data_IF_487845722060
#
_entry.id   IF_487845722060
#
_cell.length_a   1.000
_cell.length_b   1.000
_cell.length_c   1.000
_cell.angle_alpha   90.00
_cell.angle_beta   90.00
_cell.angle_gamma   90.00
#
_symmetry.space_group_name_H-M   'P 1'
#
loop_
_entity.id
_entity.type
_entity.pdbx_description
1 polymer ?
#
# COMPACT_ATOMS: atom_id res chain seq x y z
N UNK A 1 34.52 2.39 -19.98
CA UNK A 1 33.35 3.70 -19.53
C UNK A 1 32.20 2.67 -19.70
N UNK A 2 31.83 2.37 -17.81
CA UNK A 2 30.79 1.71 -17.73
C UNK A 2 29.28 2.18 -17.42
N UNK A 3 28.67 1.57 -17.14
CA UNK A 3 27.04 1.87 -17.78
C UNK A 3 26.67 3.10 -16.67
N UNK A 4 27.37 3.09 -15.35
CA UNK A 4 27.36 4.24 -14.26
C UNK A 4 27.84 5.61 -14.87
N UNK A 5 28.92 5.48 -15.62
CA UNK A 5 29.57 6.86 -16.39
C UNK A 5 28.32 7.37 -17.16
N UNK A 6 27.65 6.87 -17.69
CA UNK A 6 25.87 7.20 -18.32
C UNK A 6 25.27 7.17 -17.44
N UNK A 7 25.00 7.32 -16.51
CA UNK A 7 24.04 7.12 -15.72
C UNK A 7 24.34 8.62 -14.88
N UNK A 8 25.33 8.74 -14.71
CA UNK A 8 25.89 9.82 -13.39
C UNK A 8 26.16 10.76 -15.03
N UNK A 9 26.09 10.82 -16.25
CA UNK A 9 26.17 11.90 -17.44
C UNK A 9 24.88 11.98 -17.69
N UNK A 10 23.87 11.52 -17.28
CA UNK A 10 22.56 11.69 -17.50
C UNK A 10 21.73 12.32 -16.31
N UNK A 11 21.78 12.10 -15.30
CA UNK A 11 21.54 12.85 -13.64
C UNK A 11 21.97 13.88 -13.29
N UNK A 12 23.30 14.69 -14.25
CA UNK A 12 24.07 15.77 -14.44
C UNK A 12 23.50 16.09 -15.37
N UNK A 13 23.01 15.86 -16.55
CA UNK A 13 22.89 16.54 -17.58
C UNK A 13 21.14 17.20 -17.16
N UNK A 14 20.35 16.23 -16.45
CA UNK A 14 19.07 16.49 -16.37
C UNK A 14 18.80 16.93 -14.47
N UNK A 15 19.99 17.51 -13.56
CA UNK A 15 20.13 18.49 -12.83
C UNK A 15 20.71 19.64 -13.48
N UNK A 16 21.21 19.88 -14.68
CA UNK A 16 21.42 21.19 -15.55
C UNK A 16 20.34 21.69 -16.36
N UNK A 17 19.42 20.67 -16.92
CA UNK A 17 17.99 20.96 -17.40
C UNK A 17 17.26 21.92 -16.25
N UNK A 18 17.05 21.31 -14.97
CA UNK A 18 16.39 21.80 -13.99
C UNK A 18 16.49 22.91 -13.40
N UNK A 19 18.07 23.00 -13.51
CA UNK A 19 18.92 24.37 -13.04
C UNK A 19 18.56 25.25 -14.48
N UNK A 20 18.56 25.44 -15.20
CA UNK A 20 17.87 26.76 -16.84
C UNK A 20 16.49 26.72 -16.70
N UNK A 21 15.61 25.45 -16.36
CA UNK A 21 14.38 25.75 -16.14
C UNK A 21 13.81 26.90 -14.77
N UNK A 22 14.47 26.43 -13.90
CA UNK A 22 14.34 27.30 -12.70
C UNK A 22 14.70 28.58 -13.33
N UNK A 23 15.80 28.58 -13.86
CA UNK A 23 16.64 29.99 -14.27
C UNK A 23 15.44 31.08 -15.15
N UNK A 24 14.83 30.03 -15.90
CA UNK A 24 13.58 30.99 -16.99
C UNK A 24 12.57 31.23 -16.18
N UNK A 25 12.27 30.63 -15.58
CA UNK A 25 11.07 31.16 -14.12
C UNK A 25 11.13 32.21 -13.81
N UNK A 26 12.17 32.34 -13.11
CA UNK A 26 12.28 33.60 -12.32
C UNK A 26 12.42 34.71 -13.68
N UNK A 27 12.93 34.51 -14.93
CA UNK A 27 13.32 35.47 -15.50
C UNK A 27 12.08 36.15 -16.20
N UNK A 28 10.99 35.61 -15.85
CA UNK A 28 9.22 36.32 -16.39
C UNK A 28 8.80 36.66 -15.40
N UNK A 29 9.07 36.69 -14.52
CA UNK A 29 8.05 37.70 -13.55
C UNK A 29 8.16 39.09 -13.08
N UNK A 30 9.12 40.22 -13.89
CA UNK A 30 9.69 41.48 -13.69
C UNK A 30 9.04 42.24 -14.94
N UNK A 31 7.90 42.54 -15.39
CA UNK A 31 7.31 43.93 -15.28
C UNK A 31 6.47 44.65 -14.61
N UNK A 32 6.91 46.36 -13.95
CA UNK A 32 6.08 47.14 -13.78
C UNK A 32 5.80 46.84 -12.48
N UNK A 33 6.32 48.31 -11.70
CA UNK A 33 6.25 49.55 -12.13
C UNK A 33 6.46 50.67 -10.76
N UNK A 34 7.79 51.43 -11.02
CA UNK A 34 8.19 52.83 -10.51
C UNK A 34 7.34 53.04 -9.08
N UNK A 35 8.38 53.74 -8.30
CA UNK A 35 8.60 54.82 -7.84
C UNK A 35 9.19 55.09 -6.59
N UNK A 36 10.09 55.80 -6.47
CA UNK A 36 10.29 57.22 -5.15
C UNK A 36 10.99 56.69 -4.10
N UNK A 37 12.07 57.08 -3.65
CA UNK A 37 12.49 57.64 -2.47
C UNK A 37 13.63 56.97 -1.55
N UNK A 38 15.01 57.34 -1.28
CA UNK A 38 15.76 58.07 -0.55
C UNK A 38 16.04 57.52 0.68
N UNK A 39 17.60 56.42 0.87
CA UNK A 39 18.44 57.60 1.59
C UNK A 39 18.69 56.74 2.96
N UNK A 40 20.23 56.75 3.57
CA UNK A 40 20.87 56.67 4.49
C UNK A 40 20.74 55.88 5.90
N UNK A 41 21.94 55.03 5.55
CA UNK A 41 23.02 55.22 6.53
C UNK A 41 23.08 53.62 7.05
N UNK A 42 24.03 53.87 7.16
CA UNK A 42 25.71 53.09 7.64
C UNK A 42 25.15 52.67 9.44
N UNK A 43 26.78 51.11 9.19
CA UNK A 43 27.60 50.98 10.27
C UNK A 43 27.05 49.99 11.51
N UNK A 44 27.21 49.37 11.72
CA UNK A 44 28.68 48.25 11.62
C UNK A 44 28.89 47.73 12.89
N UNK A 45 29.87 46.81 12.88
CA UNK A 45 30.72 45.90 14.10
C UNK A 45 29.75 45.43 15.11
N UNK A 46 29.97 44.00 14.87
CA UNK A 46 31.72 43.27 15.61
C UNK A 46 31.47 42.29 16.63
N UNK A 47 31.59 40.80 16.08
CA UNK A 47 32.42 39.72 17.09
C UNK A 47 31.87 39.84 18.79
N UNK A 48 31.66 38.35 19.19
CA UNK A 48 32.82 37.71 19.88
C UNK A 48 32.00 36.92 20.90
N UNK A 49 32.08 35.85 21.06
CA UNK A 49 32.52 34.61 22.10
C UNK A 49 31.33 34.35 23.74
N UNK A 50 31.29 33.19 23.19
CA UNK A 50 30.95 31.92 24.76
C UNK A 50 32.43 32.37 25.48
N UNK A 51 32.13 32.19 26.85
CA UNK A 51 31.42 30.99 27.27
C UNK A 51 31.27 30.81 28.62
N UNK A 52 31.18 29.22 29.28
CA UNK A 52 31.03 28.67 30.51
C UNK A 52 30.00 28.41 31.88
N UNK A 53 29.57 26.89 31.89
CA UNK A 53 29.38 26.36 33.03
C UNK A 53 30.22 26.57 34.56
N UNK A 54 30.05 26.82 35.76
CA UNK A 54 29.12 25.25 35.95
C UNK A 54 28.36 25.00 37.43
N UNK A 55 27.64 24.12 37.74
CA UNK A 55 27.71 23.62 39.06
C UNK A 55 26.69 24.13 40.36
N UNK A 56 26.13 22.93 40.38
CA UNK A 56 25.72 22.61 41.49
C UNK A 56 24.47 22.56 42.31
N UNK A 57 23.82 21.23 42.65
CA UNK A 57 23.23 21.49 43.87
C UNK A 57 21.75 20.85 44.00
N UNK A 58 21.15 19.72 44.18
CA UNK A 58 19.75 19.71 44.72
C UNK A 58 19.99 19.48 46.33
N UNK A 59 19.35 19.62 47.33
CA UNK A 59 18.02 18.68 47.73
C UNK A 59 16.87 18.87 47.57
N UNK A 60 16.54 17.98 48.15
CA UNK A 60 14.87 17.42 48.28
C UNK A 60 13.89 17.95 49.09
N UNK A 61 12.39 18.08 49.08
CA UNK A 61 11.87 17.68 50.33
C UNK A 61 10.48 18.68 51.04
N UNK A 62 9.82 19.15 50.61
CA UNK A 62 8.33 18.85 51.46
C UNK A 62 7.50 19.59 50.76
N UNK A 63 5.91 18.58 51.20
CA UNK A 63 4.61 19.26 51.60
C UNK A 63 4.50 19.89 52.54
N UNK A 64 3.53 21.03 52.80
CA UNK A 64 2.40 20.39 53.44
C UNK A 64 0.87 21.12 52.87
N UNK A 65 -0.40 20.61 52.98
CA UNK A 65 -1.81 20.86 53.08
C UNK A 65 -1.93 21.97 53.29
N UNK A 66 -3.07 22.22 52.78
CA UNK A 66 -4.22 22.32 53.11
C UNK A 66 -4.75 23.93 53.19
N UNK A 67 -6.01 24.10 52.78
CA UNK A 67 -7.27 25.05 53.21
C UNK A 67 -7.38 25.65 52.46
N UNK A 68 -8.51 25.99 51.86
CA UNK A 68 -9.88 26.97 51.39
C UNK A 68 -10.00 28.66 51.39
N UNK A 69 -10.60 28.83 50.20
CA UNK A 69 -11.80 29.96 50.38
C UNK A 69 -12.11 29.67 48.91
N UNK A 70 -13.55 29.81 48.82
CA UNK A 70 -14.48 29.91 48.41
C UNK A 70 -14.58 31.78 47.46
N UNK A 71 -14.13 32.01 46.44
CA UNK A 71 -14.89 33.44 46.28
C UNK A 71 -15.75 33.21 44.80
N UNK A 72 -17.16 32.90 45.16
CA UNK A 72 -18.15 33.53 44.15
C UNK A 72 -17.71 34.19 42.98
N UNK A 73 -17.73 34.65 41.71
CA UNK A 73 -17.99 34.96 40.57
C UNK A 73 -18.93 35.49 40.06
N UNK A 74 -19.93 36.34 39.97
CA UNK A 74 -20.52 37.29 39.71
C UNK A 74 -20.66 36.67 38.11
N UNK A 75 -21.84 36.51 37.37
CA UNK A 75 -22.15 36.62 36.41
C UNK A 75 -22.67 38.26 35.76
N UNK A 76 -21.91 38.46 34.61
CA UNK A 76 -22.41 39.63 33.83
C UNK A 76 -23.92 39.45 33.30
N UNK A 77 -24.94 40.73 33.46
CA UNK A 77 -26.28 40.98 33.11
C UNK A 77 -26.45 40.60 31.29
N UNK A 78 -27.78 39.96 30.96
CA UNK A 78 -27.79 39.89 29.60
C UNK A 78 -28.45 41.00 29.18
N UNK A 79 -28.02 41.66 28.06
CA UNK A 79 -28.85 42.82 26.56
C UNK A 79 -29.76 42.39 26.16
N UNK A 80 -30.85 42.81 25.87
CA UNK A 80 -31.56 43.06 25.62
C UNK A 80 -31.41 42.68 24.01
N UNK A 81 -32.64 41.54 23.96
CA UNK A 81 -33.29 40.93 22.27
C UNK A 81 -33.62 42.20 21.44
N UNK A 82 -33.31 42.53 20.63
CA UNK A 82 -33.60 43.41 19.76
C UNK A 82 -34.40 42.32 18.47
N UNK A 83 -36.02 42.68 18.22
CA UNK A 83 -36.98 41.66 17.54
C UNK A 83 -36.52 41.78 16.13
N UNK A 84 -36.38 39.88 15.97
CA UNK A 84 -36.79 40.11 14.74
C UNK A 84 -37.85 39.95 13.55
N UNK A 85 -37.39 40.76 12.49
CA UNK A 85 -38.02 41.33 11.50
C UNK A 85 -38.41 39.88 10.61
N UNK A 86 -39.85 40.19 10.10
CA UNK A 86 -40.49 39.13 9.71
C UNK A 86 -39.62 38.71 7.89
N UNK A 87 -39.81 37.72 7.43
CA UNK A 87 -39.32 37.23 6.27
C UNK A 87 -40.36 38.07 5.50
N UNK A 88 -39.72 38.48 4.15
CA UNK A 88 -40.41 38.64 3.48
C UNK A 88 -41.15 37.23 2.08
N UNK A 89 -42.27 38.05 1.18
CA UNK A 89 -43.09 36.71 0.91
C UNK A 89 -42.24 36.63 -0.34
N UNK A 90 -41.96 35.62 -0.74
CA UNK A 90 -41.77 34.37 -2.02
C UNK A 90 -42.77 34.39 -3.12
N UNK A 91 -42.45 35.42 -4.13
CA UNK A 91 -43.74 36.04 -4.94
C UNK A 91 -44.22 34.42 -5.47
N UNK A 92 -45.22 33.87 -5.87
CA UNK A 92 -45.81 32.90 -6.53
C UNK A 92 -45.21 32.79 -7.78
N UNK A 93 -45.07 31.63 -8.49
CA UNK A 93 -44.51 31.54 -10.00
C UNK A 93 -45.87 31.88 -10.82
N UNK A 94 -45.36 32.85 -12.09
CA UNK A 94 -46.65 33.08 -13.25
C UNK A 94 -46.73 31.45 -14.02
N UNK A 95 -47.85 31.58 -14.42
CA UNK A 95 -48.74 30.66 -15.07
C UNK A 95 -47.97 29.89 -16.62
N UNK A 96 -47.42 29.15 -16.71
CA UNK A 96 -46.65 29.16 -17.88
C UNK A 96 -47.79 28.85 -18.97
N UNK A 97 -47.36 29.74 -20.36
CA UNK A 97 -48.05 29.67 -21.46
C UNK A 97 -47.78 28.37 -22.16
N UNK A 98 -48.94 27.92 -22.66
CA UNK A 98 -48.90 26.98 -23.82
C UNK A 98 -48.14 26.94 -24.96
N UNK A 99 -47.56 26.03 -25.01
CA UNK A 99 -46.67 25.83 -26.07
C UNK A 99 -47.59 25.72 -27.58
N UNK A 100 -47.32 27.30 -28.63
CA UNK A 100 -47.60 27.15 -30.17
C UNK A 100 -47.40 25.81 -30.95
N UNK A 101 -48.19 25.36 -31.61
CA UNK A 101 -48.07 24.56 -32.67
C UNK A 101 -46.76 24.47 -33.64
N UNK A 102 -45.97 23.73 -33.82
CA UNK A 102 -44.81 23.89 -35.01
C UNK A 102 -45.37 23.25 -36.48
N UNK A 103 -45.69 23.76 -37.51
CA UNK A 103 -46.12 23.37 -38.12
C UNK A 103 -45.17 21.84 -39.01
N UNK A 104 -45.48 21.17 -39.49
CA UNK A 104 -45.06 20.22 -40.09
C UNK A 104 -44.58 20.17 -41.72
N UNK A 105 -43.39 20.26 -41.53
CA UNK A 105 -42.46 20.52 -43.35
C UNK A 105 -41.39 19.13 -43.30
N UNK A 106 -41.74 18.70 -44.20
CA UNK A 106 -40.59 17.97 -45.17
C UNK A 106 -39.93 17.04 -45.10
N UNK A 107 -40.16 15.84 -45.30
CA UNK A 107 -38.71 14.72 -45.72
C UNK A 107 -37.96 15.07 -46.64
N UNK A 108 -36.66 14.75 -45.77
CA UNK A 108 -35.05 14.77 -47.00
C UNK A 108 -34.46 13.52 -46.86
N UNK A 109 -33.63 12.94 -47.47
CA UNK A 109 -33.72 11.21 -47.45
C UNK A 109 -32.39 11.38 -46.51
N UNK A 110 -32.12 10.21 -45.77
CA UNK A 110 -31.22 9.26 -44.91
C UNK A 110 -30.01 9.58 -46.11
N UNK A 111 -28.50 9.57 -45.43
CA UNK A 111 -27.80 9.18 -45.57
C UNK A 111 -27.43 8.17 -45.05
N UNK A 112 -27.40 6.23 -45.13
CA UNK A 112 -27.02 5.58 -44.70
C UNK A 112 -25.28 5.66 -44.18
N UNK A 113 -24.82 5.70 -42.99
CA UNK A 113 -23.22 5.90 -42.37
C UNK A 113 -23.42 5.27 -41.03
N UNK A 114 -23.82 3.95 -41.52
CA UNK A 114 -23.20 3.11 -40.41
C UNK A 114 -21.75 3.27 -39.38
N UNK A 115 -21.59 4.01 -38.83
CA UNK A 115 -20.55 4.26 -37.94
C UNK A 115 -20.68 2.91 -36.92
N UNK A 116 -19.74 2.09 -37.66
CA UNK A 116 -19.63 0.59 -36.25
C UNK A 116 -19.38 1.42 -34.96
N UNK A 117 -19.98 1.51 -33.96
CA UNK A 117 -19.07 1.57 -32.87
C UNK A 117 -18.26 0.76 -32.39
N UNK A 118 -17.25 1.29 -32.58
CA UNK A 118 -15.83 0.00 -31.82
C UNK A 118 -16.06 -0.27 -30.75
N UNK A 119 -17.41 -1.54 -30.77
CA UNK A 119 -17.02 -2.40 -29.06
C UNK A 119 -15.57 -2.39 -28.58
N UNK A 120 -15.37 -1.29 -27.73
CA UNK A 120 -14.41 -1.84 -26.50
C UNK A 120 -14.32 -3.16 -26.14
N UNK A 121 -13.16 -4.00 -26.55
CA UNK A 121 -13.61 -5.29 -26.18
C UNK A 121 -13.64 -5.89 -24.77
N UNK A 122 -14.83 -5.69 -24.21
CA UNK A 122 -14.69 -6.48 -22.61
C UNK A 122 -13.38 -7.56 -22.32
N UNK A 123 -12.57 -7.36 -21.77
CA UNK A 123 -11.53 -7.67 -21.10
C UNK A 123 -12.58 -8.97 -20.23
N UNK A 124 -12.67 -9.75 -20.91
CA UNK A 124 -13.59 -11.78 -20.53
C UNK A 124 -12.45 -11.60 -19.01
N UNK A 125 -12.96 -11.39 -17.95
CA UNK A 125 -12.63 -11.86 -16.64
C UNK A 125 -12.33 -13.48 -17.18
N UNK A 126 -11.37 -14.09 -17.05
CA UNK A 126 -11.64 -15.53 -16.90
C UNK A 126 -12.34 -16.20 -15.74
N UNK A 127 -13.17 -16.85 -16.30
CA UNK A 127 -13.89 -17.55 -15.34
C UNK A 127 -13.16 -18.56 -14.63
N UNK A 128 -12.70 -18.14 -13.25
CA UNK A 128 -12.04 -19.42 -12.64
C UNK A 128 -12.20 -20.92 -13.10
N UNK A 129 -11.48 -21.37 -13.97
CA UNK A 129 -11.31 -23.08 -14.06
C UNK A 129 -11.35 -23.38 -13.28
N UNK A 130 -12.66 -24.68 -12.97
CA UNK A 130 -13.10 -25.39 -12.21
C UNK A 130 -13.56 -26.29 -12.72
N UNK A 131 -12.67 -26.89 -13.06
CA UNK A 131 -12.74 -28.57 -13.43
C UNK A 131 -12.43 -29.59 -12.16
N UNK A 132 -13.40 -30.23 -11.60
CA UNK A 132 -13.60 -30.82 -10.95
C UNK A 132 -12.35 -32.25 -11.06
N UNK A 133 -11.54 -31.71 -10.93
CA UNK A 133 -10.37 -33.28 -11.16
C UNK A 133 -10.80 -34.27 -10.26
N UNK A 134 -11.79 -35.68 -10.25
CA UNK A 134 -12.28 -36.61 -9.91
C UNK A 134 -10.99 -37.24 -10.51
N UNK A 135 -10.16 -37.67 -9.58
CA UNK A 135 -9.44 -39.10 -9.59
C UNK A 135 -8.18 -38.85 -8.67
N UNK A 136 -8.00 -39.37 -8.08
CA UNK A 136 -6.80 -39.81 -6.58
C UNK A 136 -6.66 -38.40 -5.51
N UNK A 137 -6.93 -38.99 -4.63
CA UNK A 137 -6.37 -37.75 -3.71
C UNK A 137 -4.89 -37.02 -3.47
N UNK A 138 -4.81 -36.00 -3.92
CA UNK A 138 -3.54 -35.72 -4.02
C UNK A 138 -3.16 -35.79 -2.98
N UNK A 139 -1.68 -36.92 -2.61
CA UNK A 139 -0.80 -35.82 -1.68
C UNK A 139 -0.72 -34.82 -1.33
N UNK A 140 -1.10 -34.27 0.56
CA UNK A 140 -0.97 -33.04 0.28
C UNK A 140 0.03 -32.26 0.38
N UNK A 141 0.67 -31.79 -0.92
CA UNK A 141 1.73 -30.70 -0.56
C UNK A 141 2.42 -29.97 0.02
N UNK A 142 3.75 -30.39 1.15
CA UNK A 142 3.96 -29.40 2.19
C UNK A 142 3.88 -28.20 1.41
N UNK A 143 3.61 -27.30 2.83
CA UNK A 143 4.28 -25.87 2.29
C UNK A 143 5.05 -25.20 1.62
N UNK A 144 5.84 -25.94 2.18
CA UNK A 144 7.26 -25.68 1.34
C UNK A 144 7.27 -25.98 -0.22
N UNK A 145 7.00 -26.96 -0.08
CA UNK A 145 6.83 -27.45 -1.94
C UNK A 145 6.27 -26.35 -2.89
N UNK A 146 4.92 -26.09 -2.06
CA UNK A 146 4.24 -25.19 -3.06
C UNK A 146 4.98 -23.90 -3.14
N UNK A 147 5.40 -23.11 -1.78
CA UNK A 147 6.72 -22.31 -2.23
C UNK A 147 7.55 -22.07 -2.89
N UNK A 148 8.05 -23.62 -3.06
CA UNK A 148 9.31 -23.92 -3.77
C UNK A 148 9.08 -23.76 -5.49
N UNK A 149 7.35 -24.51 -5.61
CA UNK A 149 7.02 -24.46 -7.06
C UNK A 149 6.71 -22.87 -7.58
N UNK A 150 6.03 -22.19 -6.93
CA UNK A 150 5.56 -20.43 -6.65
C UNK A 150 6.91 -20.08 -7.31
N UNK A 151 8.02 -20.35 -6.55
CA UNK A 151 9.45 -19.56 -6.93
C UNK A 151 9.94 -20.18 -7.73
N UNK A 152 9.63 -21.49 -8.38
CA UNK A 152 11.08 -21.80 -9.63
C UNK A 152 11.26 -20.90 -10.69
N UNK A 153 10.48 -20.43 -11.00
CA UNK A 153 10.72 -19.07 -11.91
C UNK A 153 11.71 -17.99 -11.72
N UNK A 154 11.40 -17.69 -10.36
CA UNK A 154 12.43 -16.20 -9.76
C UNK A 154 13.44 -17.01 -9.23
N UNK A 155 13.90 -18.15 -9.25
CA UNK A 155 15.35 -18.88 -8.26
C UNK A 155 16.07 -19.05 -9.37
N UNK A 156 15.10 -19.74 -11.02
CA UNK A 156 16.42 -19.98 -12.10
C UNK A 156 16.76 -18.85 -12.92
N UNK A 157 15.54 -17.66 -12.65
CA UNK A 157 15.66 -16.45 -13.01
C UNK A 157 17.44 -15.98 -12.31
N UNK A 158 17.08 -15.81 -10.86
CA UNK A 158 18.01 -15.14 -10.16
C UNK A 158 19.50 -15.69 -9.94
N UNK A 159 19.14 -17.04 -9.71
CA UNK A 159 20.46 -17.83 -9.42
C UNK A 159 21.40 -18.38 -10.90
N UNK A 160 20.95 -18.27 -11.72
CA UNK A 160 21.53 -18.67 -13.29
C UNK A 160 22.37 -17.13 -13.15
N UNK A 161 21.89 -16.16 -12.95
CA UNK A 161 22.68 -14.89 -12.94
C UNK A 161 23.95 -15.11 -11.76
N UNK A 162 23.64 -14.99 -10.60
CA UNK A 162 24.34 -15.20 -9.87
C UNK A 162 25.43 -16.27 -9.79
N UNK A 163 24.96 -17.36 -10.48
CA UNK A 163 26.16 -18.62 -10.64
C UNK A 163 27.45 -17.89 -11.51
N UNK A 164 26.68 -17.39 -12.58
CA UNK A 164 26.97 -16.76 -13.84
C UNK A 164 28.35 -16.15 -13.23
N UNK A 165 27.89 -14.72 -12.46
CA UNK A 165 28.70 -13.84 -11.52
C UNK A 165 29.92 -14.79 -10.69
N UNK A 166 29.22 -15.48 -9.71
CA UNK A 166 30.62 -16.14 -9.08
C UNK A 166 31.44 -17.26 -9.58
N UNK A 167 30.94 -17.86 -10.93
CA UNK A 167 32.21 -18.22 -11.70
C UNK A 167 33.01 -17.94 -12.83
N UNK A 168 32.64 -16.04 -13.26
CA UNK A 168 33.45 -15.11 -13.45
C UNK A 168 34.57 -14.59 -12.47
N UNK A 169 34.61 -15.14 -11.53
CA UNK A 169 35.17 -14.24 -10.34
C UNK A 169 36.40 -14.94 -9.84
N UNK A 170 37.49 -14.32 -9.99
CA UNK A 170 38.35 -15.50 -9.05
C UNK A 170 38.94 -14.74 -7.79
N UNK A 171 38.38 -13.26 -7.62
CA UNK A 171 38.85 -12.73 -6.42
C UNK A 171 37.38 -11.85 -6.27
N UNK A 172 37.13 -11.80 -4.74
CA UNK A 172 36.28 -10.93 -4.07
C UNK A 172 36.67 -9.41 -4.11
N UNK A 173 37.16 -8.40 -5.07
CA UNK A 173 37.23 -7.18 -5.44
C UNK A 173 36.08 -5.81 -5.64
N UNK A 174 36.23 -4.86 -5.61
CA UNK A 174 34.90 -4.10 -6.15
C UNK A 174 34.28 -4.33 -7.75
N UNK A 175 35.20 -4.31 -8.25
CA UNK A 175 34.51 -5.44 -9.86
C UNK A 175 33.32 -6.30 -9.38
N UNK A 176 33.98 -7.15 -8.90
CA UNK A 176 32.91 -8.17 -8.37
C UNK A 176 31.93 -7.36 -7.58
N UNK A 177 31.95 -6.40 -6.42
CA UNK A 177 30.69 -5.98 -5.65
C UNK A 177 29.82 -5.09 -6.97
N UNK A 178 30.59 -4.39 -8.11
CA UNK A 178 29.56 -3.87 -8.74
C UNK A 178 28.70 -4.74 -9.79
N UNK A 179 29.69 -5.45 -10.45
CA UNK A 179 29.04 -6.92 -10.97
C UNK A 179 27.55 -7.55 -10.40
N UNK A 180 27.75 -7.67 -9.13
CA UNK A 180 26.45 -8.16 -7.80
C UNK A 180 25.75 -7.61 -8.05
N UNK A 181 25.90 -5.75 -8.01
CA UNK A 181 25.22 -4.68 -7.74
C UNK A 181 23.98 -4.64 -8.98
N UNK A 182 24.64 -4.63 -10.11
CA UNK A 182 23.79 -5.02 -11.09
C UNK A 182 23.13 -6.03 -11.33
N UNK A 183 23.63 -7.23 -11.19
CA UNK A 183 22.67 -8.83 -11.10
C UNK A 183 21.81 -8.19 -10.11
N UNK A 184 22.01 -7.55 -9.05
CA UNK A 184 20.85 -8.04 -8.04
C UNK A 184 19.64 -6.67 -8.89
N UNK A 185 20.31 -6.04 -9.21
CA UNK A 185 19.21 -4.65 -9.65
C UNK A 185 18.15 -5.29 -10.82
N UNK A 186 18.73 -6.15 -11.81
CA UNK A 186 18.34 -6.90 -12.87
C UNK A 186 17.17 -8.02 -12.51
N UNK A 187 17.02 -8.51 -10.90
CA UNK A 187 16.47 -9.44 -10.75
C UNK A 187 15.25 -8.49 -9.75
N UNK A 188 14.64 -7.36 -10.26
CA UNK A 188 14.29 -6.75 -9.88
C UNK A 188 14.43 -6.66 -8.08
N UNK A 189 15.46 -6.33 -7.48
CA UNK A 189 15.57 -5.69 -5.72
C UNK A 189 16.07 -4.55 -5.92
N UNK A 190 15.52 -3.85 -7.13
CA UNK A 190 16.16 -2.24 -6.93
C UNK A 190 17.35 -1.57 -6.48
N UNK A 191 17.67 -0.82 -6.96
CA UNK A 191 19.22 -0.04 -7.05
C UNK A 191 19.48 0.15 -5.51
N UNK A 192 18.34 0.91 -4.76
CA UNK A 192 18.56 1.47 -3.00
C UNK A 192 19.48 0.07 -2.60
N UNK A 193 17.96 -1.24 -2.51
CA UNK A 193 18.37 -2.80 -1.75
C UNK A 193 19.48 -3.21 -2.20
N UNK A 194 20.11 -2.88 -3.86
CA UNK A 194 20.99 -3.56 -3.32
C UNK A 194 22.54 -3.42 -3.64
N UNK A 195 22.55 -1.38 -3.28
CA UNK A 195 23.69 -0.85 -3.10
C UNK A 195 23.55 -1.48 -1.61
N UNK A 196 22.50 -1.07 -0.69
CA UNK A 196 22.40 -2.25 0.72
C UNK A 196 22.88 -3.27 0.97
N UNK A 197 22.59 -4.43 0.24
CA UNK A 197 23.48 -5.38 -0.02
C UNK A 197 24.42 -5.76 0.03
N UNK A 198 25.32 -5.49 -0.87
CA UNK A 198 26.36 -4.91 -1.41
C UNK A 198 27.21 -4.62 -0.65
N UNK A 199 27.17 -3.44 0.28
CA UNK A 199 27.71 -2.55 1.28
C UNK A 199 27.71 -3.97 2.49
N UNK A 200 26.54 -4.14 3.08
CA UNK A 200 26.55 -5.40 4.22
C UNK A 200 27.18 -6.58 4.08
N UNK A 201 27.63 -7.14 2.40
CA UNK A 201 27.81 -7.65 2.24
C UNK A 201 29.82 -7.77 2.24
N UNK A 202 30.00 -6.44 1.21
CA UNK A 202 31.39 -6.00 1.40
C UNK A 202 32.16 -6.49 3.12
N UNK A 203 31.47 -6.12 4.05
CA UNK A 203 31.42 -5.69 5.63
C UNK A 203 31.34 -7.11 6.28
N UNK A 204 30.75 -8.30 5.90
CA UNK A 204 30.87 -9.89 5.98
C UNK A 204 31.92 -10.29 5.66
N UNK A 205 32.63 -10.07 4.32
CA UNK A 205 33.18 -10.27 3.27
C UNK A 205 34.73 -9.92 4.33
N UNK A 206 34.97 -8.65 4.39
CA UNK A 206 35.88 -8.52 5.46
C UNK A 206 36.25 -8.50 6.68
N UNK A 207 35.18 -8.81 7.09
CA UNK A 207 34.86 -9.28 8.76
C UNK A 207 35.15 -11.14 8.90
N UNK A 208 34.60 -12.17 7.79
CA UNK A 208 34.98 -13.46 8.21
C UNK A 208 36.60 -13.50 6.94
N UNK A 209 36.72 -12.84 6.46
CA UNK A 209 38.26 -13.31 5.42
C UNK A 209 37.97 -14.48 4.40
N UNK A 210 36.36 -14.23 3.87
CA UNK A 210 35.95 -15.33 2.32
C UNK A 210 36.45 -14.63 1.71
N UNK A 211 37.02 -15.67 0.82
CA UNK A 211 37.76 -15.67 -0.42
C UNK A 211 36.85 -16.64 -1.62
N UNK A 212 35.96 -17.16 -1.08
CA UNK A 212 35.61 -18.74 -1.72
C UNK A 212 34.21 -17.87 -2.26
N UNK A 213 33.85 -18.26 -3.19
CA UNK A 213 32.24 -17.90 -3.92
C UNK A 213 31.61 -18.66 -3.11
N UNK A 214 31.92 -19.55 -2.94
CA UNK A 214 30.44 -20.21 -2.13
C UNK A 214 30.27 -19.70 -0.74
N UNK A 215 31.16 -19.11 0.11
CA UNK A 215 31.25 -18.64 0.97
C UNK A 215 30.29 -17.47 1.37
N UNK A 216 30.98 -16.60 -0.15
CA UNK A 216 30.24 -15.62 -0.24
C UNK A 216 28.48 -15.88 -0.76
N UNK A 217 27.88 -16.77 -1.25
CA UNK A 217 26.86 -16.90 -1.68
C UNK A 217 26.28 -17.46 -0.42
N UNK A 218 26.61 -18.12 1.19
CA UNK A 218 26.37 -18.26 1.98
C UNK A 218 25.84 -16.66 2.70
N UNK A 219 27.11 -15.99 2.85
CA UNK A 219 26.79 -14.42 3.31
C UNK A 219 25.60 -13.85 3.06
N UNK A 220 25.46 -13.68 1.77
CA UNK A 220 24.23 -13.14 0.58
C UNK A 220 22.99 -13.66 1.34
N UNK A 221 23.09 -15.06 1.06
CA UNK A 221 21.93 -15.41 2.03
C UNK A 221 21.54 -15.07 3.23
N UNK A 222 22.15 -15.10 4.16
CA UNK A 222 22.41 -14.54 5.38
C UNK A 222 22.13 -13.70 5.63
N UNK A 223 22.53 -12.58 4.79
CA UNK A 223 22.16 -10.97 4.81
C UNK A 223 20.31 -10.58 4.24
N UNK A 224 20.52 -11.59 3.29
CA UNK A 224 18.87 -11.38 2.38
C UNK A 224 17.95 -11.90 3.62
N UNK A 225 18.14 -13.09 4.29
CA UNK A 225 17.18 -13.91 5.95
C UNK A 225 16.94 -12.68 6.96
N UNK A 226 18.24 -11.97 6.90
CA UNK A 226 17.93 -11.46 8.14
C UNK A 226 17.08 -9.83 7.94
N UNK A 227 17.27 -9.23 6.81
CA UNK A 227 16.54 -8.11 5.98
C UNK A 227 14.58 -8.59 6.13
N UNK A 228 14.61 -9.96 5.88
CA UNK A 228 13.68 -10.36 5.46
C UNK A 228 12.45 -10.46 7.19
N UNK A 229 13.43 -10.78 8.13
CA UNK A 229 13.16 -10.92 9.46
C UNK A 229 12.31 -9.97 9.90
N UNK A 230 11.06 -10.15 10.13
CA UNK A 230 9.77 -9.20 10.89
C UNK A 230 8.59 -9.98 11.41
N UNK A 231 7.64 -8.87 11.79
CA UNK A 231 6.48 -9.17 12.24
C UNK A 231 5.86 -9.94 10.84
N UNK A 232 5.79 -10.96 10.51
CA UNK A 232 5.42 -11.67 9.84
C UNK A 232 4.06 -12.88 9.82
N UNK A 233 3.38 -12.15 11.27
CA UNK A 233 2.62 -13.33 11.93
C UNK A 233 1.20 -12.31 11.18
N UNK A 234 -0.17 -13.31 11.43
CA UNK A 234 -1.53 -12.15 11.34
C UNK A 234 -1.90 -12.21 12.79
N UNK A 235 -1.91 -10.60 12.99
CA UNK A 235 -2.38 -10.62 14.99
C UNK A 235 -4.07 -10.58 14.83
N UNK A 236 -4.65 -11.26 15.64
CA UNK A 236 -5.79 -11.92 15.75
C UNK A 236 -6.16 -12.57 17.16
N UNK A 237 -5.79 -11.19 17.91
CA UNK A 237 -5.63 -11.78 19.07
C UNK A 237 -6.44 -10.55 20.27
N UNK A 238 -7.76 -10.61 19.40
CA UNK A 238 -8.70 -10.01 19.85
C UNK A 238 -10.14 -10.68 19.24
N UNK A 239 -11.61 -10.16 19.77
CA UNK A 239 -12.61 -11.18 19.09
C UNK A 239 -13.84 -9.74 19.06
N UNK A 240 -14.16 -9.49 17.86
CA UNK A 240 -13.84 -9.83 16.88
C UNK A 240 -12.59 -8.87 16.47
N UNK A 241 -11.27 -9.80 15.71
CA UNK A 241 -9.96 -8.84 15.20
C UNK A 241 -10.57 -8.84 13.86
N UNK A 242 -9.86 -7.67 13.22
CA UNK A 242 -10.76 -6.97 12.02
C UNK A 242 -9.35 -7.10 10.76
N UNK A 243 -9.72 -7.38 9.85
CA UNK A 243 -8.70 -7.28 8.61
C UNK A 243 -8.93 -6.68 7.46
N UNK A 244 -8.82 -5.27 6.97
CA UNK A 244 -8.86 -4.99 5.87
C UNK A 244 -7.93 -4.89 5.14
N UNK A 245 -8.67 -5.50 3.88
CA UNK A 245 -7.50 -5.95 2.70
C UNK A 245 -8.09 -4.77 1.50
N UNK A 246 -6.84 -3.83 1.02
CA UNK A 246 -6.54 -3.07 0.32
C UNK A 246 -5.47 -2.99 -0.56
N UNK A 247 -5.41 -2.54 -1.89
CA UNK A 247 -4.31 -2.39 -3.31
C UNK A 247 -5.53 -2.27 -4.46
N UNK A 248 -4.30 -2.01 -5.41
CA UNK A 248 -5.24 -1.94 -6.45
C UNK A 248 -5.91 -2.68 -7.04
N UNK A 249 -7.08 -2.64 -8.21
CA UNK A 249 -7.62 -3.31 -9.07
C UNK A 249 -6.66 -4.13 -9.75
N UNK A 250 -7.21 -5.57 -9.96
CA UNK A 250 -6.34 -7.09 -10.49
C UNK A 250 -4.82 -7.21 -9.41
N UNK A 251 -4.77 -6.88 -7.90
CA UNK A 251 -3.94 -7.37 -7.29
C UNK A 251 -4.13 -8.86 -6.95
N UNK A 252 -5.60 -8.79 -6.75
CA UNK A 252 -5.92 -10.33 -5.93
C UNK A 252 -6.44 -9.83 -4.77
N UNK A 253 -6.80 -8.89 -4.44
CA UNK A 253 -8.01 -8.52 -3.10
C UNK A 253 -8.88 -9.43 -2.31
N UNK A 254 -9.82 -9.88 -3.73
CA UNK A 254 -10.92 -10.88 -3.60
C UNK A 254 -10.94 -11.97 -3.70
N UNK A 255 -9.65 -12.55 -4.08
CA UNK A 255 -9.72 -13.76 -4.31
C UNK A 255 -8.63 -14.00 -2.99
N UNK A 256 -7.63 -13.48 -2.54
CA UNK A 256 -7.12 -12.79 -1.23
C UNK A 256 -8.07 -13.31 0.08
N UNK A 257 -8.86 -12.55 0.34
CA UNK A 257 -10.03 -12.24 1.07
C UNK A 257 -10.97 -14.07 0.80
N UNK A 258 -11.00 -14.91 -0.49
CA UNK A 258 -12.06 -15.60 -0.20
C UNK A 258 -10.77 -16.86 0.55
N UNK A 259 -9.83 -16.81 -0.47
CA UNK A 259 -8.63 -17.75 0.68
C UNK A 259 -8.46 -17.49 2.15
N UNK A 260 -8.23 -16.79 2.60
CA UNK A 260 -8.01 -16.33 4.21
C UNK A 260 -8.94 -16.32 4.89
N UNK A 261 -10.65 -16.59 4.43
CA UNK A 261 -11.68 -17.07 4.76
C UNK A 261 -11.80 -18.18 5.44
N UNK A 262 -11.30 -18.94 3.80
CA UNK A 262 -11.60 -20.45 3.87
C UNK A 262 -10.40 -21.40 5.03
N UNK A 263 -8.98 -20.50 4.96
CA UNK A 263 -8.18 -21.01 5.50
C UNK A 263 -8.26 -20.64 7.23
N UNK A 264 -8.98 -19.66 7.35
CA UNK A 264 -9.08 -18.93 8.83
C UNK A 264 -10.53 -19.97 9.60
N UNK A 265 -11.58 -20.62 8.46
CA UNK A 265 -12.59 -21.28 9.04
C UNK A 265 -12.22 -22.81 9.30
N UNK A 266 -11.33 -23.20 8.14
CA UNK A 266 -10.46 -24.31 8.55
C UNK A 266 -9.75 -24.93 9.85
N UNK A 267 -9.43 -23.33 10.72
CA UNK A 267 -8.42 -23.40 11.57
C UNK A 267 -9.74 -23.04 12.97
N UNK A 268 -11.09 -23.49 12.27
CA UNK A 268 -12.06 -23.02 13.61
C UNK A 268 -12.61 -21.57 13.94
N UNK A 269 -11.82 -20.75 13.39
CA UNK A 269 -12.58 -19.17 13.14
C UNK A 269 -13.97 -19.32 12.85
N UNK A 270 -14.77 -18.10 13.89
CA UNK A 270 -15.93 -18.19 12.72
C UNK A 270 -15.46 -16.41 12.08
N UNK A 271 -15.71 -16.24 11.18
CA UNK A 271 -15.15 -15.25 10.21
C UNK A 271 -17.04 -14.72 9.43
N UNK A 272 -16.48 -13.33 9.70
CA UNK A 272 -17.56 -12.82 8.77
C UNK A 272 -16.88 -11.36 8.01
N UNK A 273 -17.17 -11.41 6.10
CA UNK A 273 -17.12 -11.57 5.23
C UNK A 273 -17.55 -9.54 5.25
N UNK A 274 -17.03 -8.55 5.21
CA UNK A 274 -17.83 -7.18 4.33
C UNK A 274 -17.51 -6.76 3.21
N UNK A 275 -18.56 -6.88 1.92
CA UNK A 275 -18.46 -7.04 1.12
C UNK A 275 -18.12 -4.54 0.42
N UNK A 276 -16.95 -4.68 0.66
CA UNK A 276 -17.03 -3.22 0.74
C UNK A 276 -16.56 -2.27 -0.59
N UNK A 277 -16.25 -3.58 -1.31
CA UNK A 277 -16.07 -2.98 -2.84
C UNK A 277 -17.38 -2.41 -3.54
N UNK A 278 -18.24 -1.78 -3.17
CA UNK A 278 -19.52 -1.12 -3.48
C UNK A 278 -19.52 -0.75 -5.34
N UNK A 279 -18.25 -0.18 -5.23
CA UNK A 279 -18.65 0.27 -6.97
C UNK A 279 -18.90 -0.72 -7.72
N UNK A 280 -18.49 -2.08 -7.64
CA UNK A 280 -18.34 -2.72 -8.63
C UNK A 280 -18.84 -4.26 -8.26
N UNK A 281 -20.57 -4.00 -9.04
CA UNK A 281 -21.47 -5.37 -9.15
C UNK A 281 -20.32 -6.57 -9.07
N UNK A 282 -20.12 -6.74 -10.01
CA UNK A 282 -19.14 -7.87 -10.26
C UNK A 282 -18.08 -8.57 -9.06
N UNK A 283 -17.74 -7.82 -8.47
CA UNK A 283 -16.86 -8.24 -7.18
C UNK A 283 -17.84 -7.85 -5.79
N UNK A 284 -18.75 -8.21 -6.02
CA UNK A 284 -19.64 -8.36 -4.93
C UNK A 284 -20.12 -9.84 -5.29
N UNK A 285 -20.57 -9.91 -6.45
CA UNK A 285 -20.86 -11.42 -6.63
C UNK A 285 -19.63 -12.27 -6.68
N UNK A 286 -18.60 -12.16 -7.47
CA UNK A 286 -17.07 -13.11 -6.49
C UNK A 286 -16.73 -13.42 -5.32
N UNK A 287 -16.95 -12.09 -4.86
CA UNK A 287 -16.70 -12.23 -3.41
C UNK A 287 -18.15 -13.45 -2.74
N UNK A 288 -19.36 -13.09 -3.52
CA UNK A 288 -20.02 -14.07 -2.45
C UNK A 288 -19.89 -15.40 -3.18
N UNK A 289 -19.62 -15.95 -4.08
CA UNK A 289 -19.05 -16.85 -4.68
C UNK A 289 -18.03 -17.76 -3.99
N UNK A 290 -17.17 -16.82 -3.43
CA UNK A 290 -15.96 -17.37 -2.49
C UNK A 290 -16.45 -17.53 -1.31
N UNK A 291 -16.96 -16.90 -0.60
CA UNK A 291 -17.88 -16.81 0.48
C UNK A 291 -18.64 -18.34 0.91
N UNK A 292 -19.28 -18.28 -0.18
CA UNK A 292 -20.29 -19.58 -0.63
C UNK A 292 -19.25 -20.85 -0.41
N UNK A 293 -18.63 -20.99 -1.04
CA UNK A 293 -17.39 -21.83 -1.22
C UNK A 293 -16.48 -22.35 0.40
N UNK A 294 -16.12 -21.03 0.77
CA UNK A 294 -15.55 -21.09 2.18
C UNK A 294 -16.81 -21.46 2.92
N UNK A 295 -18.07 -21.21 3.47
CA UNK A 295 -18.76 -21.16 3.77
C UNK A 295 -18.79 -20.66 5.43
N UNK A 296 -18.45 -19.37 4.83
CA UNK A 296 -18.36 -18.22 5.78
C UNK A 296 -19.51 -17.08 5.39
N UNK A 297 -20.16 -16.48 6.31
CA UNK A 297 -21.08 -15.45 6.17
C UNK A 297 -20.42 -13.66 5.93
N UNK A 298 -21.56 -13.53 4.45
CA UNK A 298 -21.18 -12.32 3.97
C UNK A 298 -22.41 -11.08 4.67
N UNK A 299 -21.63 -9.93 4.34
CA UNK A 299 -22.50 -8.76 4.82
C UNK A 299 -22.45 -8.04 3.91
N UNK A 300 -23.58 -7.59 2.73
CA UNK A 300 -23.20 -6.73 1.10
C UNK A 300 -24.81 -5.93 1.08
N UNK A 301 -24.51 -4.78 0.46
CA UNK A 301 -25.42 -4.10 -0.09
C UNK A 301 -25.31 -4.35 -1.27
N UNK A 302 -26.50 -3.24 -1.86
CA UNK A 302 -26.55 -3.21 -3.15
C UNK A 302 -25.21 -2.36 -3.71
N UNK A 303 -25.50 -2.21 -5.13
CA UNK A 303 -23.98 -1.70 -5.94
C UNK A 303 -24.61 0.22 -5.27
N UNK A 304 -23.29 0.42 -5.41
CA UNK A 304 -22.91 2.05 -5.10
C UNK A 304 -23.58 2.57 -3.52
N UNK A 305 -23.66 2.18 -2.85
CA UNK A 305 -23.87 1.75 -1.58
C UNK A 305 -22.30 2.34 -0.89
N UNK A 306 -22.29 3.00 0.32
CA UNK A 306 -21.35 3.55 1.54
C UNK A 306 -20.82 2.57 2.06
N UNK A 307 -19.36 2.09 1.47
CA UNK A 307 -18.62 1.35 2.03
C UNK A 307 -18.76 1.04 3.58
N UNK A 308 -18.50 2.46 3.67
CA UNK A 308 -18.46 2.31 5.66
C UNK A 308 -19.45 1.85 5.77
N UNK A 309 -20.74 1.83 5.83
CA UNK A 309 -22.09 1.31 6.25
C UNK A 309 -21.88 -0.01 5.89
N UNK A 310 -21.58 -0.78 4.97
CA UNK A 310 -21.25 -2.51 4.75
C UNK A 310 -20.51 -2.54 5.58
N UNK A 311 -18.94 -2.03 5.80
CA UNK A 311 -18.27 -2.02 7.39
C UNK A 311 -18.72 -2.27 8.56
N UNK A 312 -19.75 -1.07 8.66
CA UNK A 312 -20.27 -1.44 9.73
C UNK A 312 -21.66 -2.21 10.41
N UNK A 313 -21.96 -2.49 9.42
CA UNK A 313 -23.48 -3.65 9.36
C UNK A 313 -22.43 -5.17 9.69
N UNK A 314 -21.16 -5.17 8.72
CA UNK A 314 -20.71 -6.53 9.23
C UNK A 314 -20.05 -6.58 10.51
N UNK A 315 -19.58 -5.56 11.14
CA UNK A 315 -19.12 -5.61 12.49
C UNK A 315 -20.55 -5.62 13.68
N UNK A 316 -21.39 -5.29 13.48
CA UNK A 316 -22.17 -5.15 14.13
C UNK A 316 -23.19 -6.89 13.79
N UNK A 317 -22.96 -7.30 13.20
CA UNK A 317 -23.45 -8.70 12.80
C UNK A 317 -22.01 -9.54 13.51
N UNK A 318 -21.18 -8.97 13.47
CA UNK A 318 -20.08 -9.91 13.72
C UNK A 318 -19.86 -9.96 15.85
N UNK A 319 -20.40 -9.16 15.97
CA UNK A 319 -20.39 -8.84 17.44
C UNK A 319 -21.99 -9.77 18.07
N UNK A 320 -22.59 -9.41 17.16
CA UNK A 320 -24.11 -10.18 17.59
C UNK A 320 -23.56 -11.90 17.14
N UNK A 321 -23.25 -12.80 16.40
CA UNK A 321 -22.90 -13.47 16.18
C UNK A 321 -21.58 -14.18 16.96
N UNK A 322 -20.65 -13.25 18.00
CA UNK A 322 -19.51 -13.47 18.23
C UNK A 322 -18.72 -14.32 17.42
N UNK A 323 -18.18 -13.47 16.03
CA UNK A 323 -17.79 -13.83 15.32
C UNK A 323 -15.79 -13.77 15.59
N UNK A 324 -15.26 -14.21 15.42
CA UNK A 324 -13.68 -14.30 15.76
C UNK A 324 -12.50 -13.40 15.19
N UNK A 325 -13.41 -13.32 13.49
CA UNK A 325 -12.78 -12.26 12.65
C UNK A 325 -13.28 -11.94 11.68
N UNK A 326 -13.54 -10.26 11.18
CA UNK A 326 -13.84 -9.80 9.83
C UNK A 326 -13.09 -9.36 9.49
N UNK A 327 -13.32 -9.93 7.66
CA UNK A 327 -12.65 -9.48 6.54
C UNK A 327 -13.68 -8.51 5.43
N UNK A 328 -12.51 -7.18 5.33
CA UNK A 328 -13.29 -6.11 4.72
C UNK A 328 -12.53 -6.34 3.51
N UNK A 329 -13.38 -6.11 2.38
CA UNK A 329 -13.13 -6.25 0.55
C UNK A 329 -13.34 -4.97 0.69
N UNK A 330 -12.07 -3.77 -0.10
CA UNK A 330 -12.05 -2.86 -0.42
C UNK A 330 -12.01 -2.36 -1.80
N UNK A 331 -12.59 -0.98 -2.48
CA UNK A 331 -12.14 -0.66 -3.72
C UNK A 331 -10.82 -0.54 -3.98
N UNK A 332 -10.29 -0.54 -5.17
CA UNK A 332 -8.93 -0.51 -5.58
C UNK A 332 -8.67 0.29 -7.01
N UNK A 333 -9.42 1.58 -6.68
CA UNK A 333 -9.40 2.23 -7.81
C UNK A 333 -8.18 3.41 -7.62
N UNK A 334 -6.92 3.53 -8.18
CA UNK A 334 -5.63 3.94 -7.82
C UNK A 334 -5.41 5.45 -8.86
N UNK A 335 -6.35 5.55 -10.13
CA UNK A 335 -6.76 6.73 -10.47
C UNK A 335 -7.07 7.77 -10.15
N UNK A 336 -8.13 6.81 -9.29
CA UNK A 336 -8.86 8.53 -8.34
C UNK A 336 -8.43 7.92 -6.67
N UNK A 337 -6.84 8.42 -6.61
CA UNK A 337 -6.32 8.30 -5.42
C UNK A 337 -7.22 9.03 -4.18
N UNK A 338 -6.89 10.06 -4.50
CA UNK A 338 -7.90 11.29 -3.51
C UNK A 338 -9.11 10.54 -3.03
N UNK A 339 -10.30 10.21 -3.31
CA UNK A 339 -11.46 9.60 -3.11
C UNK A 339 -11.29 8.05 -2.39
N UNK A 340 -10.29 7.26 -2.49
CA UNK A 340 -10.33 6.34 -2.44
C UNK A 340 -9.31 6.22 -0.97
N UNK A 341 -8.31 7.50 -0.69
CA UNK A 341 -7.85 7.05 0.50
C UNK A 341 -9.06 8.04 1.59
N UNK A 342 -10.05 8.71 1.33
CA UNK A 342 -10.45 8.82 1.64
C UNK A 342 -11.73 7.87 2.74
N UNK A 343 -12.32 7.24 1.68
CA UNK A 343 -13.30 5.97 1.37
C UNK A 343 -11.95 5.24 2.74
N UNK A 344 -10.79 4.77 2.82
CA UNK A 344 -10.15 3.61 3.47
C UNK A 344 -10.05 4.58 4.78
N UNK A 345 -9.75 5.59 4.90
CA UNK A 345 -9.71 6.60 5.64
C UNK A 345 -10.91 6.59 7.07
N UNK A 346 -12.24 6.64 6.06
CA UNK A 346 -13.47 6.73 6.64
C UNK A 346 -13.92 5.21 7.08
N UNK A 347 -13.38 4.30 6.63
CA UNK A 347 -13.54 2.78 6.64
C UNK A 347 -13.38 2.54 8.23
N UNK A 348 -11.73 2.59 7.99
CA UNK A 348 -10.98 2.81 9.37
C UNK A 348 -11.60 3.53 10.92
N UNK A 349 -11.93 4.85 10.48
CA UNK A 349 -12.90 5.44 11.39
C UNK A 349 -13.59 4.71 12.24
N UNK A 350 -14.88 3.79 10.94
CA UNK A 350 -15.88 3.43 11.71
C UNK A 350 -15.31 1.96 12.16
N UNK A 351 -14.20 1.24 11.74
CA UNK A 351 -13.60 0.21 12.58
C UNK A 351 -13.13 0.70 13.98
N UNK A 352 -12.77 1.54 13.94
CA UNK A 352 -12.28 2.15 15.44
C UNK A 352 -13.17 2.69 16.18
N UNK A 353 -14.44 3.25 15.94
CA UNK A 353 -15.17 3.40 16.42
C UNK A 353 -16.13 2.21 17.08
N UNK A 354 -16.44 1.24 16.13
CA UNK A 354 -17.34 0.12 16.67
C UNK A 354 -16.73 -0.82 17.37
N UNK A 355 -15.33 -0.95 17.14
CA UNK A 355 -14.30 -2.34 18.00
C UNK A 355 -13.04 -1.31 18.01
N UNK A 356 -13.02 -0.60 19.33
CA UNK A 356 -12.09 0.10 19.65
C UNK A 356 -10.57 -0.77 19.99
N UNK A 357 -11.48 -1.80 20.64
CA UNK A 357 -9.95 -2.21 21.38
C UNK A 357 -9.81 -3.52 20.63
N UNK A 358 -10.00 -3.76 19.12
CA UNK A 358 -10.21 -4.79 17.96
C UNK A 358 -8.66 -4.41 17.76
N UNK A 359 -8.06 -5.91 17.20
CA UNK A 359 -6.90 -6.14 16.70
C UNK A 359 -6.93 -5.66 15.34
N UNK A 360 -6.18 -5.03 14.82
CA UNK A 360 -6.77 -4.04 13.37
C UNK A 360 -5.48 -4.62 12.23
N UNK A 361 -5.92 -5.50 11.38
CA UNK A 361 -4.70 -5.52 10.37
C UNK A 361 -5.28 -4.97 9.29
N UNK A 362 -4.23 -4.29 8.74
CA UNK A 362 -4.83 -3.74 7.38
C UNK A 362 -3.70 -3.84 6.18
N UNK A 363 -3.94 -5.42 5.49
CA UNK A 363 -3.41 -5.95 4.82
C UNK A 363 -3.23 -5.03 3.06
N UNK A 364 -2.18 -4.65 2.69
CA UNK A 364 -2.09 -4.47 1.19
C UNK A 364 -1.45 -5.06 0.62
N UNK A 365 -2.32 -5.69 -0.96
CA UNK A 365 -2.35 -6.66 -1.39
C UNK A 365 -1.41 -6.39 -2.88
N UNK A 366 0.10 -6.87 -3.03
CA UNK A 366 0.18 -6.31 -4.44
C UNK A 366 0.87 -7.78 -5.02
N UNK A 367 0.47 -7.65 -6.79
CA UNK A 367 0.74 -8.36 -7.71
C UNK A 367 2.48 -8.49 -7.65
N UNK A 368 3.15 -9.99 -7.84
CA UNK A 368 4.47 -9.98 -7.85
C UNK A 368 4.41 -9.53 -9.13
N UNK A 369 3.70 -9.67 -9.99
CA UNK A 369 4.12 -9.83 -11.46
C UNK A 369 4.49 -7.76 -11.91
N UNK A 370 3.92 -7.30 -11.29
CA UNK A 370 4.44 -5.76 -11.19
C UNK A 370 5.88 -5.32 -11.17
N UNK A 371 6.68 -5.98 -10.38
CA UNK A 371 8.23 -6.35 -10.13
C UNK A 371 8.07 -4.64 -8.98
N UNK A 372 9.28 -3.64 -9.71
CA UNK A 372 9.25 -2.17 -9.01
C UNK A 372 8.21 -1.45 -8.80
N UNK A 373 7.16 -1.78 -9.47
CA UNK A 373 5.75 -1.04 -9.41
C UNK A 373 4.94 -1.06 -8.31
N UNK A 374 5.21 -2.70 -7.52
CA UNK A 374 4.90 -2.97 -6.39
C UNK A 374 5.45 -2.24 -5.11
N UNK A 375 6.34 -2.12 -4.93
CA UNK A 375 6.97 -0.68 -4.24
C UNK A 375 6.66 0.91 -4.29
N UNK A 376 6.33 1.12 -5.44
CA UNK A 376 5.71 2.36 -5.36
C UNK A 376 4.15 2.24 -4.87
N UNK A 377 3.52 1.19 -5.36
CA UNK A 377 2.15 0.95 -4.91
C UNK A 377 2.15 1.02 -3.31
N UNK A 378 3.06 0.20 -2.80
CA UNK A 378 3.12 0.32 -1.40
C UNK A 378 3.53 1.98 -1.10
N UNK A 379 4.41 2.55 -1.66
CA UNK A 379 5.33 3.80 -0.94
C UNK A 379 3.19 4.66 -1.08
N UNK A 380 2.79 4.74 -1.91
CA UNK A 380 1.45 5.10 -2.54
C UNK A 380 0.35 5.19 -1.29
N UNK A 381 0.39 4.00 -0.91
CA UNK A 381 -0.90 3.82 0.00
C UNK A 381 -0.15 3.76 1.51
N UNK A 382 0.98 3.58 1.88
CA UNK A 382 1.88 3.94 3.01
C UNK A 382 1.28 5.27 3.36
N UNK A 383 1.56 6.58 2.69
CA UNK A 383 0.93 7.95 3.03
C UNK A 383 -0.51 8.19 3.51
N UNK A 384 -1.35 6.93 3.02
CA UNK A 384 -2.98 7.60 3.83
C UNK A 384 -3.52 6.53 4.19
N UNK A 385 -2.80 5.10 4.84
CA UNK A 385 -2.82 4.13 5.37
C UNK A 385 -2.03 3.64 6.47
N UNK A 386 -2.09 2.96 7.67
CA UNK A 386 -1.29 2.70 8.19
C UNK A 386 -1.42 1.26 7.83
N UNK A 387 -0.52 0.48 6.99
CA UNK A 387 0.02 -0.57 6.47
C UNK A 387 0.63 -1.73 7.49
N UNK A 388 -0.25 -2.88 7.96
CA UNK A 388 0.30 -3.48 9.01
C UNK A 388 1.46 -4.85 8.56
N UNK A 389 0.88 -4.95 7.00
CA UNK A 389 1.66 -6.23 6.34
C UNK A 389 0.84 -6.04 4.92
N UNK A 390 2.10 -6.66 4.10
CA UNK A 390 1.59 -7.14 3.16
C UNK A 390 1.80 -8.69 2.96
N UNK A 391 0.67 -8.98 1.78
CA UNK A 391 0.19 -10.17 0.93
C UNK A 391 0.96 -10.23 -0.41
N UNK A 392 1.71 -10.70 -0.65
CA UNK A 392 2.03 -10.89 -2.10
C UNK A 392 1.60 -11.73 -2.90
N UNK A 393 1.07 -11.56 -4.10
CA UNK A 393 0.13 -12.31 -5.04
C UNK A 393 0.63 -12.66 -5.94
N UNK A 394 0.17 -13.90 -7.18
CA UNK A 394 0.66 -14.41 -8.10
C UNK A 394 2.71 -14.53 -8.76
N UNK A 395 3.07 -14.94 -7.22
CA UNK A 395 4.41 -15.69 -6.89
C UNK A 395 4.46 -16.42 -8.08
N UNK A 396 3.62 -17.52 -8.46
CA UNK A 396 4.23 -18.39 -8.94
C UNK A 396 3.94 -18.66 -10.98
N UNK A 397 3.47 -17.21 -11.11
CA UNK A 397 3.82 -16.02 -12.64
C UNK A 397 4.76 -15.62 -12.97
N UNK A 398 5.60 -15.54 -12.05
CA UNK A 398 6.79 -14.68 -12.73
C UNK A 398 8.02 -14.79 -12.03
N UNK A 399 8.97 -14.58 -12.10
CA UNK A 399 10.59 -14.24 -12.59
C UNK A 399 11.17 -12.93 -11.36
N UNK A 400 10.05 -12.43 -10.91
CA UNK A 400 10.12 -11.24 -10.17
C UNK A 400 9.70 -11.41 -8.55
N UNK A 401 9.72 -12.58 -8.15
CA UNK A 401 9.38 -12.63 -7.01
C UNK A 401 10.12 -12.43 -5.92
N UNK A 402 11.59 -11.59 -6.19
CA UNK A 402 12.62 -10.66 -5.27
C UNK A 402 12.26 -9.57 -4.75
N UNK A 403 10.95 -8.92 -5.45
CA UNK A 403 10.45 -7.90 -4.97
C UNK A 403 10.20 -8.08 -3.34
N UNK A 404 9.88 -8.84 -2.69
CA UNK A 404 9.70 -8.83 -1.44
C UNK A 404 10.88 -8.03 -0.83
N UNK A 405 11.81 -8.09 -0.88
CA UNK A 405 13.29 -7.76 -0.70
C UNK A 405 13.05 -6.27 -0.41
N UNK A 406 13.16 -5.70 -1.62
CA UNK A 406 12.80 -3.72 -1.38
C UNK A 406 11.80 -3.77 -0.77
N UNK A 407 10.88 -3.76 -0.69
CA UNK A 407 9.52 -4.20 0.03
C UNK A 407 9.72 -3.51 1.59
N UNK A 408 10.32 -5.03 1.67
CA UNK A 408 10.67 -4.83 3.34
C UNK A 408 11.78 -3.91 3.78
N UNK A 409 13.07 -3.80 2.57
CA UNK A 409 13.79 -3.18 3.28
C UNK A 409 13.37 -1.35 3.41
N UNK A 410 12.74 -0.55 2.20
CA UNK A 410 12.41 0.23 1.86
C UNK A 410 11.17 0.89 2.77
N UNK A 411 9.81 0.14 2.88
CA UNK A 411 9.07 0.31 3.62
C UNK A 411 9.11 0.36 5.24
N UNK A 412 9.95 -0.80 5.51
CA UNK A 412 9.68 -1.58 6.65
C UNK A 412 8.49 -2.17 7.03
N UNK A 413 7.62 -2.26 6.24
CA UNK A 413 6.63 -3.27 6.26
C UNK A 413 7.12 -5.07 5.82
N UNK A 414 6.11 -5.69 6.88
CA UNK A 414 6.41 -7.06 6.60
C UNK A 414 5.58 -7.76 5.52
N UNK A 415 5.85 -8.80 5.13
CA UNK A 415 5.34 -9.45 4.31
C UNK A 415 4.37 -10.71 5.48
N UNK A 416 3.39 -10.97 5.40
CA UNK A 416 2.56 -12.33 6.33
C UNK A 416 2.09 -13.12 5.32
N UNK A 417 1.67 -12.96 4.19
CA UNK A 417 1.27 -13.94 3.07
C UNK A 417 1.87 -13.82 1.64
N UNK A 418 1.64 -14.87 1.32
CA UNK A 418 2.19 -15.33 -0.42
C UNK A 418 0.77 -16.13 -0.30
N UNK A 419 0.66 -15.50 -2.08
CA UNK A 419 0.19 -16.78 -3.06
C UNK A 419 0.84 -16.85 -3.85
N UNK A 420 0.48 -18.27 -4.23
CA UNK A 420 1.44 -18.99 -4.81
C UNK A 420 1.00 -20.35 -5.87
N UNK A 421 -0.46 -19.62 -6.57
CA UNK A 421 -1.03 -20.99 -7.18
C UNK A 421 -2.39 -20.03 -7.00
N UNK A 422 -3.44 -20.78 -7.87
CA UNK A 422 -4.67 -20.29 -7.66
C UNK A 422 -5.88 -21.07 -6.64
N UNK A 423 -5.73 -22.09 -6.44
CA UNK A 423 -6.19 -23.05 -5.66
C UNK A 423 -6.87 -22.52 -4.05
N UNK A 424 -7.65 -22.75 -3.67
CA UNK A 424 -8.20 -22.24 -2.26
C UNK A 424 -6.81 -22.45 -1.05
N UNK A 425 -5.87 -23.61 -1.10
CA UNK A 425 -4.82 -23.37 0.00
C UNK A 425 -3.57 -23.34 -0.66
N UNK A 426 -3.48 -21.99 -1.60
CA UNK A 426 -2.16 -21.48 -2.41
C UNK A 426 -2.09 -20.53 -1.92
N UNK A 427 -2.71 -19.87 -0.93
CA UNK A 427 -2.67 -18.35 -0.22
C UNK A 427 -1.83 -19.63 1.71
N UNK A 428 -0.56 -18.63 1.73
CA UNK A 428 0.32 -19.42 2.54
C UNK A 428 0.77 -18.24 3.01
N UNK A 429 1.06 -18.52 5.09
CA UNK A 429 2.13 -17.17 5.69
C UNK A 429 3.17 -17.40 4.85
N UNK A 430 3.71 -16.14 5.03
CA UNK A 430 5.19 -15.89 5.04
C UNK A 430 6.14 -16.33 5.85
N UNK A 431 7.62 -17.29 5.55
CA UNK A 431 8.60 -17.71 6.49
C UNK A 431 9.16 -17.59 5.57
N UNK A 432 9.83 -16.34 6.48
CA UNK A 432 11.64 -15.85 5.41
C UNK A 432 13.07 -16.73 5.41
N UNK A 433 12.47 -17.66 6.26
CA UNK A 433 14.05 -18.78 6.66
C UNK A 433 13.33 -19.52 4.76
N UNK A 434 12.02 -20.35 4.90
CA UNK A 434 11.24 -21.02 3.98
C UNK A 434 12.12 -20.64 2.38
N UNK A 435 11.56 -18.80 2.54
CA UNK A 435 11.52 -18.00 1.44
C UNK A 435 13.02 -18.42 0.71
N UNK A 436 13.86 -17.93 1.63
CA UNK A 436 15.47 -17.99 1.56
C UNK A 436 15.74 -18.84 1.02
N UNK A 437 15.67 -19.98 1.33
CA UNK A 437 15.65 -21.49 0.88
C UNK A 437 15.15 -21.73 -0.06
N UNK A 438 13.85 -21.35 -0.58
CA UNK A 438 13.30 -21.61 -1.64
C UNK A 438 13.99 -21.06 -2.87
N UNK A 439 14.66 -19.53 -2.52
CA UNK A 439 15.11 -18.72 -3.30
C UNK A 439 16.63 -19.28 -3.85
N UNK A 440 17.38 -19.92 -3.13
CA UNK A 440 18.90 -20.54 -3.10
C UNK A 440 19.24 -21.66 -3.67
N UNK A 441 18.38 -22.70 -3.21
CA UNK A 441 18.11 -24.05 -3.09
C UNK A 441 17.03 -24.58 -4.26
#
# INVERSE_FOLDING_TARGET
>A
MGFFDRFKKKKHQEEELNEQEAVLDENSGETSTESGGAEIGASGYTEAEAPVQPDGGVPAAEEPEQSGNYAAFEAPEAEAEEPLTQPEAIPEPEEAEEPEEIPQAMEAPAPEEETELEEVPQEEVPEPDFTEDSEEAPKKQGFFEKLKNGLKKTKDGFMSKLELLMNSFTKIDEDFFDELEETLILSDIGAETSMQICDKLRQAVKRTGATDPADVKQLLRDIIAEMLTGDNELKLDTKPSVIMVIGVNGAGKTTTIGKLAANLKAQGKKVVVAAADTFRAAAIDQLNVWTDRAGVDIIKHSEGSDPAAVVFDALTAAKARGADVVLCDTAGRLHNKKNLMEELKKIARVINREVPDASVETLLVLDATTGQNAVNQAKLFSESAEITGIVLTKLDGTAKGGIIIPIKNELGISVKLVGVGEKIDDLQPFVPADYVKALFE
#
